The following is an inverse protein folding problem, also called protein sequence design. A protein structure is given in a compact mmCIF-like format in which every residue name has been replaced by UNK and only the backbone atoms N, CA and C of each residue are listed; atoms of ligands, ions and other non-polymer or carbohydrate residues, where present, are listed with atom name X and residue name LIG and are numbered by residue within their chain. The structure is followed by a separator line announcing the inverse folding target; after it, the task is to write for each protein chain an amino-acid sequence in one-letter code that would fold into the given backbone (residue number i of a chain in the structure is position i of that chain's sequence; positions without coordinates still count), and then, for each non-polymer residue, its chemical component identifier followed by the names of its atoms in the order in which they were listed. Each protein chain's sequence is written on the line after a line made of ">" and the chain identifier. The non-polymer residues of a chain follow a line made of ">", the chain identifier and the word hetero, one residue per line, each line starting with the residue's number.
data_IF_196460430830
#
_entry.id   IF_196460430830
#
_cell.length_a   1.000
_cell.length_b   1.000
_cell.length_c   1.000
_cell.angle_alpha   90.00
_cell.angle_beta   90.00
_cell.angle_gamma   90.00
#
_symmetry.space_group_name_H-M   'P 1'
#
loop_
_entity.id
_entity.type
_entity.pdbx_description
1 polymer ?
#
# COMPACT_ATOMS: atom_id res chain seq x y z
N UNK A 1 -29.85 -56.40 -18.16
CA UNK A 1 -30.02 -55.28 -17.11
C UNK A 1 -28.25 -54.70 -16.86
N UNK A 2 -27.72 -55.51 -16.71
CA UNK A 2 -26.08 -55.65 -16.67
C UNK A 2 -25.99 -54.20 -17.50
N UNK A 3 -26.12 -54.21 -18.58
CA UNK A 3 -25.25 -53.28 -19.67
C UNK A 3 -25.44 -52.02 -19.21
N UNK A 4 -26.60 -50.94 -18.68
CA UNK A 4 -27.29 -50.31 -18.69
C UNK A 4 -26.55 -49.69 -17.19
N UNK A 5 -26.57 -50.18 -16.66
CA UNK A 5 -25.89 -50.03 -15.56
C UNK A 5 -24.41 -49.87 -15.83
N UNK A 6 -23.61 -50.04 -16.25
CA UNK A 6 -22.03 -50.23 -16.72
C UNK A 6 -22.36 -48.77 -17.35
N UNK A 7 -23.56 -48.58 -18.24
CA UNK A 7 -23.37 -47.24 -19.16
C UNK A 7 -23.57 -45.65 -18.19
N UNK A 8 -24.06 -46.10 -17.41
CA UNK A 8 -24.98 -45.34 -16.63
C UNK A 8 -22.97 -44.75 -15.52
N UNK A 9 -22.78 -45.88 -15.12
CA UNK A 9 -21.41 -45.87 -14.25
C UNK A 9 -20.26 -45.11 -14.70
N UNK A 10 -19.97 -45.45 -15.70
CA UNK A 10 -19.10 -44.82 -16.93
C UNK A 10 -19.41 -43.23 -17.44
N UNK A 11 -20.72 -43.23 -17.41
CA UNK A 11 -21.29 -41.48 -17.58
C UNK A 11 -21.14 -40.75 -16.07
N UNK A 12 -21.06 -41.44 -15.17
CA UNK A 12 -21.33 -41.31 -14.03
C UNK A 12 -19.35 -40.38 -13.58
N UNK A 13 -18.92 -41.35 -13.97
CA UNK A 13 -17.29 -41.25 -13.38
C UNK A 13 -16.98 -40.02 -14.65
N UNK A 14 -17.33 -40.00 -15.45
CA UNK A 14 -17.07 -39.11 -16.54
C UNK A 14 -16.90 -37.43 -16.21
N UNK A 15 -18.42 -37.31 -15.48
CA UNK A 15 -19.38 -36.30 -15.43
C UNK A 15 -18.86 -36.10 -13.88
N UNK A 16 -18.44 -36.85 -13.07
CA UNK A 16 -18.07 -36.58 -11.69
C UNK A 16 -16.67 -35.29 -11.34
N UNK A 17 -15.70 -35.56 -12.60
CA UNK A 17 -14.71 -34.48 -12.19
C UNK A 17 -15.14 -33.22 -12.28
N UNK A 18 -16.04 -32.99 -13.13
CA UNK A 18 -16.62 -31.69 -13.49
C UNK A 18 -17.10 -31.42 -12.79
N UNK A 19 -18.60 -32.12 -12.48
CA UNK A 19 -19.32 -31.11 -10.94
C UNK A 19 -18.70 -31.18 -9.82
N UNK A 20 -17.77 -32.06 -9.37
CA UNK A 20 -16.97 -31.58 -8.45
C UNK A 20 -15.74 -30.62 -8.55
N UNK A 21 -15.38 -30.30 -9.66
CA UNK A 21 -14.47 -28.71 -9.66
C UNK A 21 -15.75 -27.62 -10.16
N UNK A 22 -16.68 -27.85 -10.56
CA UNK A 22 -17.67 -26.45 -10.11
C UNK A 22 -18.40 -26.67 -8.77
N UNK A 23 -18.58 -27.41 -7.98
CA UNK A 23 -19.04 -27.93 -6.61
C UNK A 23 -17.95 -26.93 -5.69
N UNK A 24 -16.24 -27.83 -5.65
CA UNK A 24 -15.22 -26.86 -5.54
C UNK A 24 -15.20 -24.97 -5.91
N UNK A 25 -15.33 -24.80 -6.60
CA UNK A 25 -14.97 -23.47 -7.33
C UNK A 25 -15.97 -22.42 -6.79
N UNK A 26 -17.50 -23.20 -6.62
CA UNK A 26 -18.36 -22.00 -6.24
C UNK A 26 -18.83 -22.33 -4.64
N UNK A 27 -18.59 -23.63 -4.08
CA UNK A 27 -18.90 -24.06 -3.00
C UNK A 27 -17.74 -23.49 -1.80
N UNK A 28 -16.66 -23.59 -1.90
CA UNK A 28 -15.44 -23.66 -1.36
C UNK A 28 -14.96 -22.69 -1.68
N UNK A 29 -15.49 -21.08 -1.51
CA UNK A 29 -14.39 -19.69 -1.63
C UNK A 29 -13.27 -20.07 -0.60
N UNK A 30 -11.62 -20.16 -0.92
CA UNK A 30 -11.10 -19.77 -0.25
C UNK A 30 -11.00 -18.19 0.44
N UNK A 31 -11.87 -18.60 1.52
CA UNK A 31 -11.93 -16.86 2.53
C UNK A 31 -10.37 -16.46 2.55
N UNK A 32 -9.38 -17.81 2.36
CA UNK A 32 -7.78 -17.26 3.04
C UNK A 32 -7.71 -16.35 1.95
N UNK A 33 -7.50 -14.65 2.63
CA UNK A 33 -6.64 -13.72 1.60
C UNK A 33 -4.97 -14.38 1.33
N UNK A 34 -4.88 -14.29 0.11
CA UNK A 34 -3.74 -14.74 -0.10
C UNK A 34 -2.27 -13.51 0.09
N UNK A 35 -2.55 -12.27 0.50
CA UNK A 35 -1.84 -11.18 1.17
C UNK A 35 -2.14 -11.49 2.85
N UNK A 36 -1.18 -10.79 3.56
CA UNK A 36 -1.10 -10.60 4.94
C UNK A 36 -1.60 -9.14 5.22
N UNK A 37 -1.01 -8.07 4.02
CA UNK A 37 -1.45 -6.76 4.19
C UNK A 37 -2.84 -6.63 3.36
N UNK A 38 -3.77 -5.77 4.24
CA UNK A 38 -5.19 -5.63 3.61
C UNK A 38 -5.10 -4.87 2.29
N UNK A 39 -5.84 -5.07 1.15
CA UNK A 39 -5.63 -4.64 -0.02
C UNK A 39 -6.70 -3.18 0.36
N UNK A 40 -6.07 -2.23 -0.21
CA UNK A 40 -6.96 -0.90 -0.36
C UNK A 40 -7.98 -0.62 -1.33
N UNK A 41 -9.27 -0.20 -1.04
CA UNK A 41 -10.24 -0.25 -2.33
C UNK A 41 -11.57 0.41 -1.77
N UNK A 42 -11.91 1.64 -2.60
CA UNK A 42 -11.59 1.51 -3.54
C UNK A 42 -9.83 2.15 -4.03
N UNK A 43 -9.32 2.37 -5.38
CA UNK A 43 -8.10 2.17 -5.10
C UNK A 43 -7.70 4.02 -5.19
N UNK A 44 -6.61 4.29 -4.85
CA UNK A 44 -6.37 5.93 -4.26
C UNK A 44 -5.14 6.18 -4.80
N UNK A 45 -5.35 7.63 -5.87
CA UNK A 45 -3.68 8.15 -5.53
C UNK A 45 -3.42 9.01 -4.86
N UNK A 46 -2.12 8.85 -4.72
CA UNK A 46 -1.52 10.12 -3.16
C UNK A 46 -0.76 10.76 -3.75
N UNK A 47 -0.30 10.87 -5.22
CA UNK A 47 0.90 11.62 -5.81
C UNK A 47 0.77 13.48 -5.82
N UNK A 48 -0.58 13.66 -5.67
CA UNK A 48 -0.53 15.26 -5.73
C UNK A 48 -0.77 15.35 -3.94
N UNK A 49 -0.48 14.41 -3.25
CA UNK A 49 0.01 14.95 -2.01
C UNK A 49 0.82 16.39 -1.39
N UNK A 50 0.27 17.22 -1.01
CA UNK A 50 1.98 18.15 -0.65
C UNK A 50 2.33 17.86 0.40
N UNK A 51 3.88 17.64 0.17
CA UNK A 51 5.20 16.82 1.26
C UNK A 51 6.05 18.41 1.44
N UNK A 52 6.85 18.60 2.71
CA UNK A 52 7.72 19.60 2.67
C UNK A 52 8.95 18.44 3.27
N UNK A 53 9.86 18.31 2.57
CA UNK A 53 11.05 18.09 2.87
C UNK A 53 12.02 18.05 4.22
N UNK A 54 11.71 18.21 5.56
CA UNK A 54 12.24 18.26 6.97
C UNK A 54 13.78 17.98 6.69
N UNK A 55 13.83 16.10 6.28
CA UNK A 55 15.31 15.78 6.01
C UNK A 55 15.30 14.78 5.29
N UNK A 56 16.20 14.94 4.48
CA UNK A 56 16.65 13.88 3.23
C UNK A 56 17.56 12.87 3.94
N UNK A 57 17.58 11.76 3.29
CA UNK A 57 18.26 11.13 3.82
C UNK A 57 19.86 11.07 2.68
N UNK A 58 21.13 11.03 3.80
CA UNK A 58 22.71 10.74 3.52
C UNK A 58 22.53 10.08 2.36
N UNK A 59 21.86 9.56 1.41
CA UNK A 59 21.96 8.31 0.14
C UNK A 59 22.66 8.85 -0.55
N UNK A 60 23.88 7.83 -0.83
CA UNK A 60 24.68 7.56 -1.82
C UNK A 60 24.03 6.90 -3.10
N UNK A 61 22.24 6.70 -2.59
CA UNK A 61 21.22 6.09 -3.84
C UNK A 61 21.06 7.60 -4.84
N UNK A 62 21.20 6.68 -5.90
CA UNK A 62 21.21 7.79 -7.41
C UNK A 62 19.78 8.51 -7.78
N UNK A 63 18.89 8.07 -6.37
CA UNK A 63 17.46 8.85 -6.65
C UNK A 63 17.72 10.31 -6.83
N UNK A 64 18.33 10.93 -6.08
CA UNK A 64 18.16 12.26 -6.34
C UNK A 64 19.21 12.98 -8.18
N UNK A 65 20.00 11.85 -8.52
CA UNK A 65 20.57 11.43 -9.90
C UNK A 65 18.94 11.74 -11.05
N UNK A 66 18.40 10.56 -10.42
CA UNK A 66 17.68 10.07 -11.48
C UNK A 66 16.31 11.51 -11.31
N UNK A 67 15.98 12.14 -10.36
CA UNK A 67 15.14 13.41 -10.40
C UNK A 67 15.71 14.46 -11.36
N UNK A 68 17.36 14.63 -11.43
CA UNK A 68 17.54 15.10 -12.41
C UNK A 68 17.46 15.23 -13.91
N UNK A 69 17.22 13.96 -13.94
CA UNK A 69 17.49 13.04 -15.63
C UNK A 69 16.22 13.36 -15.86
N UNK A 70 15.40 13.51 -15.75
CA UNK A 70 13.87 13.09 -16.92
C UNK A 70 13.90 14.05 -17.37
N UNK A 71 14.57 13.78 -18.81
CA UNK A 71 14.29 14.18 -20.27
C UNK A 71 13.22 15.07 -20.23
N UNK A 72 13.34 16.42 -20.65
CA UNK A 72 11.71 17.37 -20.63
C UNK A 72 11.79 17.77 -19.95
N UNK A 73 11.64 18.08 -18.81
CA UNK A 73 11.22 18.54 -17.45
C UNK A 73 11.88 19.57 -16.77
N UNK A 74 11.95 20.95 -16.79
CA UNK A 74 12.54 21.46 -16.39
C UNK A 74 12.55 20.79 -14.80
N UNK A 75 14.36 20.95 -14.26
CA UNK A 75 14.93 20.24 -13.16
C UNK A 75 13.95 21.33 -12.34
N UNK A 76 13.12 20.29 -11.13
CA UNK A 76 12.55 20.55 -10.00
C UNK A 76 12.90 20.54 -9.26
N UNK A 77 13.73 21.58 -8.65
CA UNK A 77 14.87 22.14 -7.84
C UNK A 77 14.43 21.37 -6.09
N UNK A 78 13.10 21.20 -6.24
CA UNK A 78 12.16 21.06 -4.72
C UNK A 78 11.26 19.89 -4.69
N UNK A 79 11.49 19.08 -3.61
CA UNK A 79 10.48 18.13 -3.39
C UNK A 79 9.51 18.85 -2.57
N UNK A 80 8.19 18.83 -3.44
CA UNK A 80 7.04 19.25 -3.28
C UNK A 80 5.83 18.55 -3.02
N UNK A 81 5.80 17.56 -3.62
CA UNK A 81 4.91 16.38 -3.87
C UNK A 81 5.00 15.02 -3.51
N UNK A 82 4.30 14.03 -3.45
CA UNK A 82 4.53 12.46 -3.63
C UNK A 82 5.06 12.54 -5.14
N UNK A 83 3.96 12.63 -5.87
CA UNK A 83 4.70 12.41 -7.28
C UNK A 83 6.55 12.58 -7.65
N UNK A 84 7.04 13.01 -6.48
CA UNK A 84 8.19 13.11 -7.04
C UNK A 84 9.06 12.21 -6.75
N UNK A 85 7.96 10.79 -5.78
CA UNK A 85 8.66 9.59 -5.84
C UNK A 85 7.92 8.72 -6.85
N UNK A 86 7.51 9.08 -8.30
CA UNK A 86 7.19 8.18 -9.11
C UNK A 86 8.48 7.06 -9.73
N UNK A 87 7.85 5.96 -9.94
CA UNK A 87 9.00 4.60 -10.25
C UNK A 87 9.74 4.03 -9.09
N UNK A 88 8.76 4.05 -7.63
CA UNK A 88 9.68 4.25 -6.76
C UNK A 88 8.33 3.27 -6.10
N UNK A 89 8.41 1.88 -4.74
CA UNK A 89 7.81 1.66 -4.07
C UNK A 89 7.63 2.20 -3.22
N UNK A 90 6.59 2.79 -2.82
CA UNK A 90 6.98 3.39 -0.72
C UNK A 90 6.53 2.55 0.24
N UNK A 91 6.76 2.81 1.36
CA UNK A 91 6.68 2.37 2.17
C UNK A 91 6.43 3.32 3.34
N UNK A 92 5.21 4.00 3.65
CA UNK A 92 4.80 5.06 4.34
C UNK A 92 4.20 4.74 5.89
N UNK A 93 5.06 5.64 6.88
CA UNK A 93 3.94 5.49 7.80
C UNK A 93 3.82 6.94 8.11
N UNK A 94 2.57 6.99 8.45
CA UNK A 94 2.49 8.30 9.07
C UNK A 94 2.07 8.79 10.54
N UNK A 95 2.72 9.95 11.35
CA UNK A 95 2.73 10.28 12.60
C UNK A 95 3.18 11.10 12.87
N UNK A 96 3.24 11.66 14.75
CA UNK A 96 3.77 12.86 14.78
C UNK A 96 5.45 12.84 14.52
N UNK A 97 6.39 13.98 14.97
CA UNK A 97 7.41 13.77 15.29
C UNK A 97 8.44 13.39 16.69
N UNK A 98 7.28 13.21 17.85
CA UNK A 98 7.63 12.36 18.89
C UNK A 98 7.80 10.94 19.01
N UNK A 99 8.87 10.30 18.30
CA UNK A 99 8.43 9.18 18.20
C UNK A 99 8.94 8.63 19.26
N UNK A 100 8.12 7.70 19.81
CA UNK A 100 8.06 6.91 20.89
C UNK A 100 8.27 5.30 20.84
N UNK A 101 8.71 4.38 21.45
CA UNK A 101 9.12 3.24 20.95
C UNK A 101 8.69 2.79 20.43
N UNK A 102 7.04 2.84 19.86
CA UNK A 102 6.10 1.79 18.63
C UNK A 102 6.48 2.63 17.51
N UNK A 103 6.93 3.69 17.40
CA UNK A 103 7.56 4.94 16.18
C UNK A 103 8.99 4.19 16.24
N UNK A 104 9.75 4.21 16.92
CA UNK A 104 10.58 3.59 16.41
C UNK A 104 10.85 2.09 15.74
N UNK A 105 10.27 1.14 16.52
CA UNK A 105 9.98 0.04 15.88
C UNK A 105 9.25 -0.15 14.76
N UNK A 106 8.30 0.72 14.16
CA UNK A 106 8.22 1.01 13.32
C UNK A 106 9.05 1.25 12.02
N UNK A 107 9.83 2.21 12.19
CA UNK A 107 10.69 2.45 11.73
C UNK A 107 12.12 1.48 10.87
N UNK A 108 12.10 0.45 12.42
CA UNK A 108 12.80 -0.66 11.96
C UNK A 108 12.43 -1.91 11.41
N UNK A 109 11.19 -1.72 11.04
CA UNK A 109 10.57 -2.43 10.65
C UNK A 109 10.65 -2.05 9.24
N UNK A 110 10.50 -0.79 8.81
CA UNK A 110 9.95 -0.45 7.37
C UNK A 110 12.02 -0.49 6.82
N UNK A 111 12.87 -0.26 8.01
CA UNK A 111 14.27 -0.97 7.36
C UNK A 111 14.54 -2.39 7.21
N UNK A 112 14.51 -3.16 7.81
CA UNK A 112 14.02 -4.70 8.00
C UNK A 112 13.76 -5.02 6.76
N UNK A 113 12.69 -4.57 6.40
CA UNK A 113 11.86 -4.87 4.96
C UNK A 113 12.17 -4.54 3.73
N UNK A 114 13.00 -3.34 3.88
CA UNK A 114 13.73 -2.73 2.56
C UNK A 114 15.25 -3.50 2.58
N UNK A 115 15.57 -3.66 3.54
CA UNK A 115 16.86 -4.52 3.31
C UNK A 115 17.00 -5.64 2.64
N UNK A 116 15.76 -6.47 3.34
CA UNK A 116 15.64 -8.03 3.01
C UNK A 116 14.62 -8.19 1.76
N UNK A 117 14.40 -7.06 0.86
CA UNK A 117 14.29 -7.10 -0.53
C UNK A 117 15.00 -7.88 -1.09
N UNK A 118 16.52 -7.33 -0.94
CA UNK A 118 17.86 -7.81 -1.90
C UNK A 118 18.34 -7.10 -3.00
N UNK A 119 17.97 -7.56 -4.57
CA UNK A 119 18.05 -6.99 -5.48
C UNK A 119 17.18 -5.91 -5.92
N UNK A 120 16.17 -5.61 -5.42
CA UNK A 120 14.91 -5.13 -5.19
C UNK A 120 14.78 -3.62 -4.62
N UNK A 121 16.11 -3.73 -3.15
CA UNK A 121 15.91 -3.16 -2.60
C UNK A 121 15.59 -1.50 -3.16
N UNK A 122 16.37 -0.79 -3.81
CA UNK A 122 16.43 0.31 -4.85
C UNK A 122 15.13 0.59 -5.04
N UNK A 123 14.30 -0.13 -5.80
CA UNK A 123 13.01 0.27 -6.03
C UNK A 123 12.50 0.15 -5.17
N UNK A 124 12.04 0.64 -4.05
CA UNK A 124 11.97 0.70 -2.85
C UNK A 124 12.21 2.17 -1.49
N UNK A 125 11.30 2.85 -1.67
CA UNK A 125 11.74 4.15 -0.50
C UNK A 125 10.72 4.36 0.67
N UNK A 126 11.45 4.70 2.19
CA UNK A 126 10.86 3.88 3.13
C UNK A 126 10.82 5.90 3.23
N UNK A 127 9.34 6.35 3.56
CA UNK A 127 8.78 7.64 3.77
C UNK A 127 8.27 7.49 5.44
N UNK A 128 8.65 8.16 6.08
CA UNK A 128 8.06 9.08 7.68
C UNK A 128 7.41 10.04 7.14
N UNK A 129 5.73 10.44 7.09
CA UNK A 129 4.97 11.44 6.88
C UNK A 129 4.54 12.30 8.47
N UNK A 130 5.52 13.30 8.81
CA UNK A 130 5.52 13.89 9.87
C UNK A 130 4.48 14.80 10.06
N UNK A 131 3.70 14.61 10.91
CA UNK A 131 1.96 15.76 10.98
C UNK A 131 2.28 16.73 11.17
N UNK A 132 3.31 16.68 12.66
CA UNK A 132 3.09 18.17 13.27
C UNK A 132 4.24 19.21 12.23
N UNK A 133 4.94 18.59 11.36
CA UNK A 133 6.20 19.39 10.51
C UNK A 133 7.30 20.07 11.51
N UNK A 134 7.37 19.16 12.58
CA UNK A 134 8.36 19.55 13.36
C UNK A 134 9.67 18.34 13.18
N UNK A 135 10.85 18.76 13.43
CA UNK A 135 12.08 17.75 12.75
C UNK A 135 12.21 16.98 14.20
N UNK A 136 12.25 15.76 13.66
CA UNK A 136 12.27 14.57 14.75
C UNK A 136 13.59 14.98 15.53
N UNK A 137 13.91 14.35 17.04
CA UNK A 137 15.07 13.89 17.56
C UNK A 137 16.21 13.62 16.57
N UNK A 138 17.40 14.50 16.50
CA UNK A 138 18.68 13.64 15.72
C UNK A 138 19.36 11.86 16.45
N UNK A 139 18.89 11.80 17.40
CA UNK A 139 18.94 10.01 17.84
C UNK A 139 18.21 9.49 16.68
N UNK A 140 16.77 9.55 16.87
CA UNK A 140 16.31 9.18 16.24
C UNK A 140 16.52 8.94 14.83
N UNK A 141 16.83 9.59 13.76
CA UNK A 141 17.50 10.33 12.66
C UNK A 141 18.65 9.60 12.43
N UNK A 142 19.90 9.70 13.28
CA UNK A 142 20.95 8.51 13.20
C UNK A 142 20.88 6.81 12.92
N UNK A 143 19.98 7.05 14.10
CA UNK A 143 19.07 5.12 14.28
C UNK A 143 18.85 4.66 12.57
N UNK A 144 17.62 5.92 11.87
CA UNK A 144 16.86 5.34 10.93
C UNK A 144 17.71 5.87 9.69
N UNK A 145 18.44 6.13 9.29
CA UNK A 145 19.64 6.93 8.17
C UNK A 145 18.62 6.27 6.98
N UNK A 146 18.35 7.13 5.86
CA UNK A 146 17.94 6.49 5.05
C UNK A 146 16.55 6.33 5.10
N UNK A 147 15.71 6.93 5.53
CA UNK A 147 14.36 7.45 5.46
C UNK A 147 13.99 8.68 5.37
N UNK A 148 13.13 8.86 4.34
CA UNK A 148 13.11 10.04 3.98
C UNK A 148 11.50 10.91 5.00
N UNK A 149 12.06 11.72 5.68
CA UNK A 149 11.08 12.50 6.69
C UNK A 149 10.39 13.82 6.04
N UNK A 150 9.28 13.53 6.10
CA UNK A 150 8.75 14.67 5.27
C UNK A 150 7.53 15.18 5.74
N UNK A 151 7.71 16.53 6.13
CA UNK A 151 6.38 17.09 6.60
C UNK A 151 4.96 17.15 5.62
N UNK A 152 3.91 17.10 6.23
CA UNK A 152 2.47 17.27 5.98
C UNK A 152 1.59 17.47 6.81
N UNK A 153 0.81 18.34 6.29
CA UNK A 153 -0.53 18.79 7.25
C UNK A 153 -1.28 17.64 7.35
N UNK A 154 -2.08 17.53 8.41
CA UNK A 154 -3.28 16.91 9.05
C UNK A 154 -4.22 16.42 8.03
N UNK A 155 -4.98 17.36 7.57
CA UNK A 155 -5.79 17.88 6.88
C UNK A 155 -6.04 17.31 5.36
N UNK A 156 -4.17 17.08 4.97
CA UNK A 156 -4.13 17.08 3.23
C UNK A 156 -4.24 15.24 3.38
N UNK A 157 -3.54 14.89 4.50
CA UNK A 157 -3.17 13.32 4.66
C UNK A 157 -4.37 12.94 4.93
N UNK A 158 -5.49 13.46 5.51
CA UNK A 158 -6.83 12.98 5.25
C UNK A 158 -7.66 13.15 4.32
N UNK A 159 -7.96 14.48 3.16
CA UNK A 159 -8.16 14.43 2.18
C UNK A 159 -7.39 12.91 1.00
N UNK A 160 -6.19 13.29 1.20
CA UNK A 160 -5.36 12.09 0.69
C UNK A 160 -5.97 10.58 0.54
N UNK A 161 -6.69 10.46 2.13
CA UNK A 161 -6.77 9.12 2.67
C UNK A 161 -8.10 8.91 1.95
N UNK A 162 -9.01 10.09 2.29
CA UNK A 162 -10.82 9.75 1.96
C UNK A 162 -11.22 10.09 0.69
N UNK A 163 -10.48 10.69 -0.35
CA UNK A 163 -10.41 10.95 -1.73
C UNK A 163 -11.27 9.79 -2.03
N UNK A 164 -12.61 9.26 -2.15
CA UNK A 164 -13.08 8.51 -2.93
C UNK A 164 -12.68 8.45 -4.48
N UNK A 165 -12.42 7.87 -5.45
CA UNK A 165 -12.37 7.65 -6.96
C UNK A 165 -13.89 8.23 -7.30
N UNK A 166 -13.68 9.76 -7.86
CA UNK A 166 -14.91 9.99 -8.90
C UNK A 166 -14.92 8.90 -9.96
N UNK A 167 -15.84 8.09 -9.56
CA UNK A 167 -15.89 7.49 -10.65
C UNK A 167 -16.93 8.85 -12.21
N UNK A 168 -16.57 8.71 -13.35
CA UNK A 168 -17.14 9.42 -13.88
C UNK A 168 -18.79 9.82 -14.00
N UNK A 169 -19.16 11.07 -13.65
CA UNK A 169 -20.80 11.04 -13.27
C UNK A 169 -21.56 9.90 -14.42
N UNK A 170 -22.20 8.65 -13.84
CA UNK A 170 -22.98 8.62 -14.25
C UNK A 170 -24.62 9.59 -14.34
N UNK A 171 -24.97 9.33 -15.69
CA UNK A 171 -26.16 10.44 -15.72
C UNK A 171 -27.14 10.46 -14.67
N UNK A 172 -27.68 11.36 -13.86
CA UNK A 172 -28.74 11.12 -13.39
C UNK A 172 -29.99 9.92 -13.31
N UNK A 173 -29.69 9.32 -12.22
CA UNK A 173 -30.21 7.84 -11.58
C UNK A 173 -30.33 8.66 -9.85
N UNK A 174 -30.91 9.01 -9.34
CA UNK A 174 -31.55 9.47 -7.80
C UNK A 174 -30.61 8.09 -6.88
N UNK A 175 -29.19 7.62 -6.73
CA UNK A 175 -29.34 7.21 -5.66
C UNK A 175 -29.24 7.58 -4.18
N UNK A 176 -30.54 7.30 -3.56
CA UNK A 176 -31.21 7.48 -2.39
C UNK A 176 -30.16 6.66 -1.63
N UNK A 177 -29.48 7.31 -0.36
CA UNK A 177 -28.57 7.06 0.52
C UNK A 177 -29.26 6.16 1.65
N UNK A 178 -30.56 5.17 1.19
CA UNK A 178 -30.72 4.62 2.24
C UNK A 178 -30.11 3.44 1.83
N UNK A 179 -29.00 2.90 2.57
CA UNK A 179 -28.55 1.07 2.46
C UNK A 179 -26.85 1.28 2.68
N UNK A 180 -26.28 2.33 3.06
CA UNK A 180 -25.40 2.67 3.53
C UNK A 180 -24.94 1.45 4.58
N UNK A 181 -24.47 0.25 4.70
CA UNK A 181 -24.06 -0.71 5.90
C UNK A 181 -23.02 -0.16 6.96
N UNK A 182 -23.57 0.05 7.90
CA UNK A 182 -22.45 0.65 9.23
C UNK A 182 -21.16 0.26 8.77
N UNK A 183 -20.45 -0.96 8.60
CA UNK A 183 -19.60 -2.44 8.24
C UNK A 183 -18.74 -1.62 6.95
N UNK A 184 -19.83 -0.23 6.29
CA UNK A 184 -19.23 0.06 5.27
C UNK A 184 -18.38 1.68 5.90
N UNK A 185 -18.73 2.11 6.78
CA UNK A 185 -18.64 3.39 7.49
C UNK A 185 -17.25 2.64 8.29
N UNK A 186 -17.68 2.41 9.00
CA UNK A 186 -15.80 1.61 9.95
C UNK A 186 -15.30 0.77 8.93
N UNK A 187 -15.28 0.31 7.96
CA UNK A 187 -14.00 0.02 7.10
C UNK A 187 -13.30 1.14 6.41
N UNK A 188 -14.36 2.56 5.93
CA UNK A 188 -13.67 3.80 5.83
C UNK A 188 -12.83 4.73 7.48
N UNK A 189 -13.37 4.58 7.90
CA UNK A 189 -12.56 4.80 9.24
C UNK A 189 -11.46 4.30 9.55
N UNK A 190 -11.23 3.32 9.36
CA UNK A 190 -10.03 2.08 9.34
C UNK A 190 -8.98 2.58 8.39
N UNK A 191 -9.59 3.03 7.53
CA UNK A 191 -8.90 3.40 6.28
C UNK A 191 -8.05 5.15 6.36
N UNK A 192 -8.29 5.59 7.30
CA UNK A 192 -7.77 7.00 7.59
C UNK A 192 -6.51 6.76 8.70
N UNK A 193 -5.18 7.31 8.33
CA UNK A 193 -4.11 6.81 8.79
C UNK A 193 -3.92 7.98 10.26
N UNK A 194 -4.85 8.68 10.43
CA UNK A 194 -4.51 9.75 11.48
C UNK A 194 -5.48 8.88 12.55
N UNK A 195 -6.85 8.64 12.39
CA UNK A 195 -7.31 7.39 13.25
C UNK A 195 -6.76 6.51 13.64
N UNK A 196 -6.16 5.40 12.82
CA UNK A 196 -5.74 4.25 12.81
C UNK A 196 -4.46 4.54 13.49
N UNK A 197 -4.10 4.88 14.53
CA UNK A 197 -2.45 5.13 14.78
C UNK A 197 -1.91 3.78 14.23
N UNK A 198 -0.74 4.32 13.67
CA UNK A 198 0.44 2.99 13.15
C UNK A 198 0.41 2.87 12.36
N UNK A 199 -0.73 2.91 11.48
CA UNK A 199 -0.64 1.26 10.28
C UNK A 199 0.82 1.68 9.03
N UNK A 200 0.89 0.65 8.90
CA UNK A 200 1.84 0.67 7.53
C UNK A 200 1.06 0.49 6.23
N UNK A 201 1.51 1.58 5.14
CA UNK A 201 0.99 2.39 3.91
C UNK A 201 1.83 1.71 2.82
N UNK A 202 1.41 0.87 1.80
CA UNK A 202 2.06 0.45 1.04
C UNK A 202 1.43 1.21 -0.44
N UNK A 203 2.66 2.25 -0.80
CA UNK A 203 2.29 2.73 -2.11
C UNK A 203 3.03 2.28 -3.31
N UNK A 204 2.31 1.99 -4.96
CA UNK A 204 2.83 1.63 -5.88
C UNK A 204 4.12 3.20 -6.70
N UNK A 205 4.52 2.25 -7.67
CA UNK A 205 5.46 3.96 -8.24
C UNK A 205 4.67 4.62 -9.14
N UNK A 206 3.11 3.97 -9.36
CA UNK A 206 2.25 5.37 -10.14
C UNK A 206 1.48 6.27 -8.91
N UNK A 207 1.75 6.22 -7.76
CA UNK A 207 1.38 7.04 -6.29
C UNK A 207 -0.07 6.15 -6.44
N UNK A 208 -0.61 5.21 -6.60
CA UNK A 208 -1.28 4.33 -5.75
C UNK A 208 -1.52 3.69 -4.59
N UNK A 209 -2.20 3.90 -3.47
CA UNK A 209 -2.19 3.27 -2.55
C UNK A 209 -2.33 1.53 -2.39
N UNK A 210 -1.31 1.34 -2.29
CA UNK A 210 -1.80 -0.83 -2.65
C UNK A 210 -2.49 -1.36 -1.24
N UNK A 211 -2.36 -1.15 -0.13
CA UNK A 211 -1.82 -2.38 0.99
C UNK A 211 -1.90 -1.63 2.04
N UNK A 212 -2.63 -1.79 3.40
CA UNK A 212 -2.61 -1.29 4.59
C UNK A 212 -1.68 -2.90 5.25
N UNK A 213 -0.95 -2.50 6.07
CA UNK A 213 -0.60 -3.42 6.93
C UNK A 213 -0.96 -2.92 8.56
N UNK A 214 -0.55 -3.90 9.60
CA UNK A 214 -1.14 -3.65 10.82
C UNK A 214 -0.19 -2.87 11.51
N UNK A 215 -0.66 -2.25 13.03
CA UNK A 215 0.55 -1.46 13.37
C UNK A 215 1.59 -2.27 13.91
N UNK A 216 1.55 -3.72 14.28
CA UNK A 216 2.83 -4.12 14.52
C UNK A 216 2.76 -5.24 13.53
N UNK A 217 3.18 -5.27 12.43
CA UNK A 217 3.15 -6.26 11.41
C UNK A 217 4.40 -6.91 11.23
N UNK A 218 4.12 -8.29 11.20
CA UNK A 218 5.43 -9.02 10.91
C UNK A 218 6.35 -9.11 9.55
N UNK A 219 7.20 -8.20 9.80
CA UNK A 219 8.77 -8.43 8.82
C UNK A 219 8.56 -9.26 7.68
N UNK A 220 8.17 -10.56 8.36
CA UNK A 220 8.73 -11.81 7.04
C UNK A 220 7.21 -11.51 6.28
N UNK A 221 6.20 -11.54 6.87
CA UNK A 221 4.98 -11.84 6.20
C UNK A 221 4.70 -10.60 5.26
N UNK A 222 5.13 -9.37 5.56
CA UNK A 222 5.06 -7.72 5.32
C UNK A 222 5.85 -7.71 3.58
N UNK A 223 7.64 -8.08 3.82
CA UNK A 223 8.25 -8.68 2.97
C UNK A 223 7.96 -9.55 1.53
N UNK A 224 6.89 -10.78 2.13
CA UNK A 224 6.46 -11.91 1.08
C UNK A 224 5.52 -10.97 0.70
N UNK A 225 4.66 -10.17 0.96
CA UNK A 225 3.88 -9.62 -0.13
C UNK A 225 4.31 -8.39 -0.86
N UNK A 226 5.41 -7.76 -0.64
CA UNK A 226 6.08 -6.54 -1.30
C UNK A 226 6.85 -7.29 -2.16
N UNK A 227 7.82 -8.52 -2.13
CA UNK A 227 8.62 -9.30 -3.19
C UNK A 227 7.47 -9.85 -4.47
N UNK A 228 6.38 -10.18 -3.69
CA UNK A 228 5.13 -10.62 -4.53
C UNK A 228 5.50 -9.35 -5.14
N UNK A 229 4.43 -8.45 -5.16
CA UNK A 229 4.21 -7.52 -6.01
C UNK A 229 5.45 -6.97 -6.99
N UNK A 230 6.94 -6.11 -6.06
CA UNK A 230 8.14 -6.36 -7.04
C UNK A 230 8.51 -6.90 -8.42
N UNK A 231 7.93 -8.56 -8.21
CA UNK A 231 7.93 -9.11 -9.30
C UNK A 231 6.57 -8.96 -10.18
N UNK A 232 5.73 -9.04 -9.54
CA UNK A 232 4.46 -8.75 -10.68
C UNK A 232 4.51 -7.43 -11.51
N UNK A 233 5.20 -6.18 -10.92
CA UNK A 233 5.67 -4.86 -11.48
C UNK A 233 6.76 -5.20 -11.83
N UNK A 234 6.86 -4.36 -13.07
CA UNK A 234 7.87 -4.51 -14.22
C UNK A 234 8.18 -2.49 -14.44
N UNK A 235 7.85 -2.15 -13.00
CA UNK A 235 7.77 -0.38 -13.10
C UNK A 235 8.34 -0.49 -11.40
N UNK A 236 9.79 0.39 -11.54
CA UNK A 236 10.02 0.95 -10.73
C UNK A 236 11.85 -0.13 -10.83
#
# INVERSE_FOLDING_TARGET
>A
MRSRFTLWLIVAVCIAPVVLSYMFYYGVRPDERTNYGALVQPQRNLAALPIIPLIKPDTESGFLDVLRVTEGSEPRATLDRLEDFRGRWLIIRVGPSNCGEDCQKALWIMRQVRLTTGRDRDRVERLWLVTDNTSPDQAVLTDYQGTWVLGVSPEAVQTAWSQQVQLPAQPSGQVSLQGVSSKTVSELESLNPLSAETSFWLVDPLGNLMMRFPQDPDPAKMKKDLIRLLKASRIG
#
